data_IF_702724497694
#
_entry.id   IF_702724497694
#
_cell.length_a   1.000
_cell.length_b   1.000
_cell.length_c   1.000
_cell.angle_alpha   90.00
_cell.angle_beta   90.00
_cell.angle_gamma   90.00
#
_symmetry.space_group_name_H-M   'P 1'
#
loop_
_entity.id
_entity.type
_entity.pdbx_description
1 polymer ?
#
# COMPACT_ATOMS: atom_id res chain seq x y z
N UNK A 1 -9.20 27.48 -14.61
CA UNK A 1 -8.09 26.90 -14.72
C UNK A 1 -7.23 26.51 -13.73
N UNK A 2 -6.46 27.06 -12.71
CA UNK A 2 -6.09 26.19 -11.58
C UNK A 2 -6.77 25.56 -10.64
N UNK A 3 -8.15 25.56 -10.57
CA UNK A 3 -9.35 24.54 -9.93
C UNK A 3 -8.89 22.99 -11.10
N UNK A 4 -8.99 23.39 -12.14
CA UNK A 4 -8.99 21.99 -13.35
C UNK A 4 -7.93 21.05 -13.01
N UNK A 5 -6.53 21.86 -12.73
CA UNK A 5 -5.81 20.96 -12.50
C UNK A 5 -5.46 19.98 -10.92
N UNK A 6 -5.97 20.60 -10.14
CA UNK A 6 -6.52 20.82 -8.73
C UNK A 6 -7.18 19.25 -8.83
N UNK A 7 -8.55 18.97 -9.51
CA UNK A 7 -8.66 18.26 -9.75
C UNK A 7 -8.39 17.19 -10.45
N UNK A 8 -7.94 17.14 -11.40
CA UNK A 8 -7.25 16.28 -12.54
C UNK A 8 -6.40 15.71 -11.49
N UNK A 9 -5.62 16.29 -10.63
CA UNK A 9 -4.52 15.38 -9.81
C UNK A 9 -5.18 14.92 -8.52
N UNK A 10 -5.90 15.53 -8.14
CA UNK A 10 -6.80 14.49 -6.73
C UNK A 10 -7.41 12.68 -7.74
N UNK A 11 -7.94 12.85 -8.59
CA UNK A 11 -8.54 11.82 -8.99
C UNK A 11 -7.41 11.15 -9.46
N UNK A 12 -6.31 11.29 -10.02
CA UNK A 12 -5.03 10.83 -10.33
C UNK A 12 -4.58 10.17 -8.66
N UNK A 13 -4.60 10.71 -7.80
CA UNK A 13 -3.71 10.56 -6.22
C UNK A 13 -4.82 9.27 -5.71
N UNK A 14 -6.07 9.34 -5.89
CA UNK A 14 -6.97 8.60 -5.25
C UNK A 14 -7.12 7.69 -6.32
N UNK A 15 -6.94 7.51 -7.34
CA UNK A 15 -7.12 5.82 -8.42
C UNK A 15 -5.67 5.80 -8.07
N UNK A 16 -3.98 6.19 -7.88
CA UNK A 16 -3.02 5.50 -7.39
C UNK A 16 -2.87 4.93 -5.98
N UNK A 17 -4.06 5.58 -4.77
CA UNK A 17 -3.74 4.81 -3.93
C UNK A 17 -4.62 4.11 -3.09
N UNK A 18 -5.77 3.69 -4.34
CA UNK A 18 -7.18 3.41 -4.52
C UNK A 18 -6.67 1.38 -3.80
N UNK A 19 -5.73 0.94 -4.58
CA UNK A 19 -5.61 -0.39 -4.31
C UNK A 19 -5.04 -0.78 -2.81
N UNK A 20 -3.83 -0.10 -2.38
CA UNK A 20 -3.43 -0.15 -1.49
C UNK A 20 -4.29 0.10 -0.26
N UNK A 21 -4.87 1.12 -0.54
CA UNK A 21 -6.38 0.98 0.48
C UNK A 21 -7.21 -0.41 0.88
N UNK A 22 -7.85 -0.67 -0.41
CA UNK A 22 -8.79 -2.15 -0.70
C UNK A 22 -7.53 -3.55 0.36
N UNK A 23 -6.33 -3.44 -0.19
CA UNK A 23 -5.71 -4.48 0.36
C UNK A 23 -5.91 -4.86 1.73
N UNK A 24 -5.64 -4.09 2.80
CA UNK A 24 -5.67 -4.27 4.39
C UNK A 24 -7.28 -4.80 4.69
N UNK A 25 -8.17 -3.93 4.11
CA UNK A 25 -9.62 -3.75 4.63
C UNK A 25 -9.87 -4.96 3.68
N UNK A 26 -9.82 -5.36 2.69
CA UNK A 26 -9.99 -7.11 2.12
C UNK A 26 -9.75 -8.28 3.20
N UNK A 27 -8.34 -7.94 3.77
CA UNK A 27 -7.69 -8.78 4.63
C UNK A 27 -8.18 -9.48 6.09
N UNK A 28 -8.86 -8.11 6.27
CA UNK A 28 -9.64 -8.34 7.55
C UNK A 28 -11.33 -8.34 7.41
N UNK A 29 -11.48 -8.08 6.44
CA UNK A 29 -13.23 -8.48 5.84
C UNK A 29 -12.96 -10.17 5.40
N UNK A 30 -11.98 -10.58 4.81
CA UNK A 30 -11.96 -12.46 4.37
C UNK A 30 -11.91 -13.13 6.11
N UNK A 31 -11.62 -12.60 6.89
CA UNK A 31 -11.21 -13.21 8.33
C UNK A 31 -12.24 -13.08 9.06
N UNK A 32 -13.50 -12.37 9.11
CA UNK A 32 -14.79 -12.43 9.55
C UNK A 32 -15.29 -13.78 9.47
N UNK A 33 -16.28 -13.93 10.33
CA UNK A 33 -16.96 -15.60 10.53
C UNK A 33 -18.38 -15.17 9.91
N UNK A 34 -18.47 -16.02 9.26
CA UNK A 34 -19.52 -15.47 8.49
C UNK A 34 -21.21 -16.04 9.49
N UNK A 35 -20.71 -16.82 10.22
CA UNK A 35 -21.96 -16.97 12.15
C UNK A 35 -22.30 -15.72 12.58
N UNK A 36 -21.36 -14.31 12.29
CA UNK A 36 -21.70 -13.32 12.93
C UNK A 36 -22.59 -12.69 12.11
N UNK A 37 -23.00 -12.63 10.77
CA UNK A 37 -23.67 -12.58 9.53
C UNK A 37 -25.12 -13.22 9.82
N UNK A 38 -25.41 -14.65 9.89
CA UNK A 38 -26.39 -15.40 10.35
C UNK A 38 -26.88 -14.69 11.37
N UNK A 39 -26.21 -15.03 12.79
CA UNK A 39 -26.93 -14.50 14.00
C UNK A 39 -27.40 -12.93 13.37
N UNK A 40 -27.17 -11.97 13.13
CA UNK A 40 -27.65 -10.65 12.75
C UNK A 40 -28.92 -11.00 11.65
N UNK A 41 -28.92 -11.74 10.49
CA UNK A 41 -30.23 -12.40 10.40
C UNK A 41 -31.31 -12.66 11.12
N UNK A 42 -30.72 -13.82 11.58
CA UNK A 42 -31.67 -14.47 12.60
C UNK A 42 -32.34 -13.40 13.97
N UNK A 43 -31.69 -12.77 14.12
CA UNK A 43 -32.05 -11.13 15.35
C UNK A 43 -33.28 -10.01 14.75
N UNK A 44 -33.07 -10.57 13.11
CA UNK A 44 -33.98 -9.60 12.68
C UNK A 44 -33.65 -8.89 11.84
N UNK A 45 -32.38 -8.30 11.79
CA UNK A 45 -31.72 -7.14 11.26
C UNK A 45 -31.74 -7.55 9.53
N UNK A 46 -32.23 -6.15 8.67
CA UNK A 46 -32.17 -6.03 7.72
C UNK A 46 -30.47 -5.98 6.93
N UNK A 47 -30.03 -6.48 5.73
CA UNK A 47 -28.81 -6.62 5.19
C UNK A 47 -27.95 -5.20 5.70
N UNK A 48 -28.69 -4.14 5.48
CA UNK A 48 -28.35 -2.63 5.90
C UNK A 48 -27.87 -2.52 7.16
N UNK A 49 -28.62 -3.39 8.32
CA UNK A 49 -28.50 -2.96 9.33
C UNK A 49 -27.56 -3.70 9.67
N UNK A 50 -27.04 -4.98 9.09
CA UNK A 50 -26.33 -6.03 9.12
C UNK A 50 -24.63 -5.15 8.89
N UNK A 51 -24.65 -4.84 7.92
CA UNK A 51 -23.85 -4.07 7.54
C UNK A 51 -23.49 -2.64 8.34
N UNK A 52 -23.83 -2.11 8.50
CA UNK A 52 -23.49 -1.25 9.14
C UNK A 52 -23.44 -1.78 10.83
N UNK A 53 -24.34 -2.06 11.39
CA UNK A 53 -24.15 -2.78 13.34
C UNK A 53 -22.91 -3.94 13.05
N UNK A 54 -22.93 -4.67 12.32
CA UNK A 54 -21.56 -6.11 12.44
C UNK A 54 -20.48 -5.55 11.46
N UNK A 55 -20.62 -5.50 10.23
CA UNK A 55 -19.46 -5.57 9.28
C UNK A 55 -18.70 -4.58 9.69
N UNK A 56 -19.17 -3.01 9.69
CA UNK A 56 -18.29 -1.82 9.47
C UNK A 56 -17.55 -1.60 10.67
N UNK A 57 -17.96 -1.94 12.19
CA UNK A 57 -17.62 -1.37 13.45
C UNK A 57 -16.46 -3.03 13.30
N UNK A 58 -16.16 -3.65 13.02
CA UNK A 58 -15.46 -4.94 13.24
C UNK A 58 -14.48 -4.75 11.71
N UNK A 59 -14.69 -4.05 10.88
CA UNK A 59 -13.76 -3.57 9.82
C UNK A 59 -12.51 -2.33 10.37
N UNK A 60 -13.17 -1.73 11.50
CA UNK A 60 -12.56 -0.16 11.80
C UNK A 60 -11.05 -1.01 11.64
N UNK A 61 -10.79 -2.13 12.60
CA UNK A 61 -9.11 -2.37 12.68
C UNK A 61 -8.53 -2.13 11.02
N UNK A 62 -9.49 -3.04 10.05
CA UNK A 62 -8.76 -2.77 8.81
C UNK A 62 -8.42 -1.27 8.14
N UNK A 63 -9.54 -0.49 8.48
CA UNK A 63 -9.61 0.93 7.99
C UNK A 63 -8.46 2.04 8.55
N UNK A 64 -8.31 1.64 10.33
CA UNK A 64 -7.23 2.29 10.53
C UNK A 64 -5.58 1.85 9.96
N UNK A 65 -5.85 0.58 9.63
CA UNK A 65 -4.37 -0.09 8.92
C UNK A 65 -4.42 0.66 7.16
N UNK A 66 -5.40 0.47 6.64
CA UNK A 66 -5.57 0.92 5.40
C UNK A 66 -5.28 3.05 5.49
N UNK A 67 -5.81 3.46 6.13
CA UNK A 67 -5.18 5.18 6.26
C UNK A 67 -3.77 5.03 6.77
N UNK A 68 -3.18 4.54 7.62
CA UNK A 68 -1.44 4.47 7.43
C UNK A 68 -0.84 3.69 6.47
N UNK A 69 -1.09 3.17 5.73
CA UNK A 69 -0.57 2.55 4.58
C UNK A 69 -0.38 2.95 3.72
N UNK A 70 -1.41 4.31 3.26
CA UNK A 70 -1.76 5.14 1.82
C UNK A 70 -1.06 6.85 3.11
N UNK A 71 -1.18 6.48 3.66
CA UNK A 71 -0.24 7.94 4.49
C UNK A 71 0.76 7.70 3.88
N UNK A 72 1.86 7.19 4.41
CA UNK A 72 3.15 7.48 3.70
C UNK A 72 3.81 7.70 2.52
N UNK A 73 2.61 7.07 0.93
CA UNK A 73 3.45 7.48 -0.21
C UNK A 73 2.23 8.67 -0.06
N UNK A 74 1.70 9.27 0.24
CA UNK A 74 1.09 10.22 -0.24
C UNK A 74 1.71 11.42 0.31
N UNK A 75 2.25 11.42 1.80
CA UNK A 75 3.07 12.35 2.26
C UNK A 75 4.57 13.03 1.45
N UNK A 76 5.30 11.83 0.44
CA UNK A 76 6.29 11.29 0.51
C UNK A 76 6.01 11.68 -1.55
N UNK A 77 5.26 11.19 -2.27
CA UNK A 77 5.35 11.44 -3.53
C UNK A 77 4.78 12.89 -4.15
N UNK A 78 5.74 13.21 -4.58
CA UNK A 78 5.08 14.37 -5.20
C UNK A 78 4.66 14.44 -6.79
N UNK A 79 5.29 13.39 -7.61
CA UNK A 79 5.15 12.71 -9.08
C UNK A 79 4.30 13.09 -9.83
N UNK A 80 3.14 12.54 -9.18
CA UNK A 80 1.70 12.33 -9.57
C UNK A 80 1.38 13.93 -9.87
N UNK A 81 1.15 15.06 -8.79
CA UNK A 81 0.84 16.04 -9.14
C UNK A 81 1.52 16.83 -10.03
N UNK A 82 3.37 16.97 -10.19
CA UNK A 82 3.93 17.34 -11.09
C UNK A 82 3.30 17.05 -12.73
N UNK A 83 3.22 15.60 -12.78
CA UNK A 83 3.11 14.94 -13.95
C UNK A 83 1.74 15.21 -14.29
N UNK A 84 0.48 15.29 -13.60
CA UNK A 84 -0.90 15.90 -13.90
C UNK A 84 -1.46 17.52 -13.84
N UNK A 85 -0.56 17.93 -12.74
CA UNK A 85 -1.06 19.29 -12.39
C UNK A 85 0.08 20.24 -13.07
N UNK A 86 1.05 19.63 -14.10
CA UNK A 86 1.82 20.73 -15.04
C UNK A 86 3.00 21.54 -13.72
N UNK A 87 3.17 20.84 -12.79
CA UNK A 87 3.85 21.82 -11.35
C UNK A 87 3.16 22.85 -11.36
N UNK A 88 2.16 23.24 -11.12
CA UNK A 88 1.03 24.20 -10.93
C UNK A 88 0.73 24.48 -9.11
N UNK A 89 0.78 22.68 -9.11
CA UNK A 89 -0.02 22.27 -8.23
C UNK A 89 1.02 22.11 -6.85
N UNK A 90 1.62 22.87 -6.22
CA UNK A 90 2.61 22.83 -4.94
C UNK A 90 1.62 22.29 -3.85
N UNK A 91 2.11 20.75 -3.76
CA UNK A 91 2.37 19.64 -2.85
C UNK A 91 3.80 20.07 -1.53
N UNK A 92 3.40 19.35 -0.29
CA UNK A 92 4.87 19.53 0.47
C UNK A 92 5.80 18.80 0.01
N UNK A 93 6.06 17.37 -0.96
CA UNK A 93 6.72 17.25 -1.72
C UNK A 93 7.24 17.61 -2.75
N UNK A 94 6.38 18.51 -3.55
CA UNK A 94 7.02 19.42 -4.69
C UNK A 94 7.69 20.17 -4.30
N UNK A 95 7.27 21.14 -2.74
CA UNK A 95 7.84 22.43 -2.36
C UNK A 95 8.84 22.05 -1.49
N UNK A 96 9.46 21.16 -1.60
CA UNK A 96 11.23 19.98 -0.68
C UNK A 96 11.85 20.61 -2.25
N UNK A 97 11.34 19.53 -3.23
CA UNK A 97 12.05 19.97 -4.56
C UNK A 97 12.24 21.05 -5.18
N UNK A 98 11.26 21.56 -5.51
CA UNK A 98 11.38 23.40 -5.55
C UNK A 98 12.65 23.92 -4.87
N UNK A 99 13.07 23.82 -3.89
CA UNK A 99 13.87 24.35 -2.97
C UNK A 99 15.45 23.90 -3.43
N UNK A 100 15.62 22.31 -3.79
CA UNK A 100 16.78 21.77 -3.95
C UNK A 100 16.96 22.65 -5.36
N UNK A 101 15.95 22.46 -6.07
CA UNK A 101 16.01 22.70 -7.75
C UNK A 101 17.06 24.46 -7.84
N UNK A 102 16.33 25.11 -7.40
CA UNK A 102 16.73 26.71 -7.65
C UNK A 102 18.44 27.42 -7.27
N UNK A 103 19.50 26.23 -6.81
CA UNK A 103 20.65 25.79 -6.84
C UNK A 103 21.43 27.49 -6.48
N UNK A 104 20.95 27.88 -5.37
CA UNK A 104 21.40 28.75 -4.67
C UNK A 104 21.91 28.27 -2.94
N UNK A 105 22.97 28.67 -2.76
CA UNK A 105 23.06 28.30 -1.35
C UNK A 105 22.39 28.64 -0.50
N UNK A 106 21.68 29.56 0.15
CA UNK A 106 20.71 29.71 1.25
C UNK A 106 19.38 28.52 0.73
N UNK A 107 19.00 28.33 -0.46
CA UNK A 107 17.84 27.55 -0.40
C UNK A 107 18.43 26.11 -0.30
N UNK A 108 19.06 25.64 -0.09
CA UNK A 108 19.58 24.30 -0.07
C UNK A 108 19.46 24.06 1.88
N UNK A 109 19.94 25.21 2.59
CA UNK A 109 19.36 25.01 4.02
C UNK A 109 18.04 25.18 4.07
N UNK A 110 17.41 25.79 3.66
CA UNK A 110 15.96 25.89 3.72
C UNK A 110 15.29 24.35 3.63
N UNK A 111 15.87 23.71 2.25
CA UNK A 111 15.36 22.63 1.74
C UNK A 111 15.18 21.73 2.94
N UNK A 112 16.71 21.71 3.27
CA UNK A 112 17.10 20.27 4.27
C UNK A 112 16.13 20.74 5.49
N UNK A 113 16.08 21.71 6.15
CA UNK A 113 15.24 21.90 7.44
C UNK A 113 13.83 21.55 6.86
N UNK A 114 13.13 21.29 5.89
CA UNK A 114 11.98 21.20 5.46
C UNK A 114 12.09 19.69 5.62
N UNK A 115 13.20 18.84 4.67
CA UNK A 115 12.74 17.92 4.86
C UNK A 115 13.16 16.88 6.28
N UNK A 116 13.98 17.74 7.16
CA UNK A 116 14.48 16.98 8.30
C UNK A 116 13.11 17.34 9.22
N UNK A 117 12.32 18.04 9.15
CA UNK A 117 10.61 18.04 10.07
C UNK A 117 9.38 17.61 8.91
N UNK A 118 9.69 17.00 8.14
CA UNK A 118 8.90 15.94 7.29
C UNK A 118 9.33 14.26 8.12
N UNK A 119 10.79 14.23 8.08
CA UNK A 119 11.22 12.81 8.48
C UNK A 119 10.48 13.02 10.19
N UNK A 120 10.54 14.08 10.96
CA UNK A 120 10.02 13.98 12.09
C UNK A 120 8.52 13.73 11.99
N UNK A 121 8.19 14.39 11.28
CA UNK A 121 6.58 14.07 11.03
C UNK A 121 6.31 12.34 10.93
N UNK A 122 6.79 12.13 9.80
CA UNK A 122 6.61 10.24 9.37
C UNK A 122 7.22 9.29 10.53
N UNK A 123 7.97 9.81 11.29
CA UNK A 123 8.55 9.16 12.79
C UNK A 123 7.34 9.11 13.72
N UNK A 124 6.88 10.04 14.13
CA UNK A 124 5.80 10.40 14.49
C UNK A 124 4.02 9.96 14.50
N UNK A 125 4.05 9.61 13.43
CA UNK A 125 2.53 8.89 12.59
C UNK A 125 3.22 7.47 12.48
N UNK A 126 4.29 7.25 12.34
CA UNK A 126 4.58 5.48 12.43
C UNK A 126 4.43 5.11 14.28
N UNK A 127 4.82 6.01 15.03
CA UNK A 127 5.13 5.68 16.21
C UNK A 127 3.54 5.74 16.98
N UNK A 128 2.73 6.91 16.49
CA UNK A 128 1.28 6.62 16.78
C UNK A 128 0.58 5.21 16.32
N UNK A 129 0.94 5.37 14.45
CA UNK A 129 -0.17 3.84 14.25
C UNK A 129 0.69 2.79 14.60
N UNK A 130 1.84 2.77 15.16
CA UNK A 130 2.34 1.57 15.91
C UNK A 130 2.10 0.54 16.91
N UNK A 131 1.16 1.66 17.99
CA UNK A 131 0.15 1.59 18.82
C UNK A 131 -0.75 0.59 18.24
N UNK A 132 -1.77 1.07 17.15
CA UNK A 132 -2.55 0.09 16.84
C UNK A 132 -2.50 -1.09 15.87
N UNK A 133 -0.76 -1.51 15.87
CA UNK A 133 -0.84 -2.39 14.45
C UNK A 133 -0.73 -3.80 15.54
N UNK A 134 -0.44 -3.78 17.13
CA UNK A 134 -0.64 -4.84 18.19
C UNK A 134 -1.63 -6.12 17.93
N UNK A 135 -2.64 -5.21 17.55
CA UNK A 135 -4.02 -5.91 16.89
C UNK A 135 -4.06 -7.03 15.96
N UNK A 136 -3.73 -6.60 15.09
CA UNK A 136 -3.38 -6.96 13.45
C UNK A 136 -2.58 -7.50 13.22
N UNK A 137 -2.61 -9.19 13.17
CA UNK A 137 -1.77 -10.13 12.95
C UNK A 137 -1.09 -9.84 11.49
N UNK A 138 0.40 -9.34 11.77
CA UNK A 138 1.09 -9.12 10.75
C UNK A 138 1.94 -10.00 9.86
N UNK A 139 0.92 -10.25 8.76
CA UNK A 139 0.93 -11.25 7.76
C UNK A 139 0.15 -11.23 6.46
N UNK A 140 0.37 -10.44 5.53
CA UNK A 140 0.14 -10.47 4.26
C UNK A 140 1.25 -11.16 3.86
N UNK A 141 2.34 -10.95 4.27
CA UNK A 141 3.86 -11.83 3.61
C UNK A 141 3.82 -13.29 4.05
N UNK A 142 2.61 -13.90 4.57
CA UNK A 142 2.78 -15.17 4.74
C UNK A 142 2.13 -16.18 4.01
N UNK A 143 1.41 -15.99 3.14
CA UNK A 143 0.86 -17.38 2.09
C UNK A 143 1.53 -16.96 0.89
N UNK A 144 2.88 -16.37 -0.04
CA UNK A 144 3.33 -16.41 -0.52
C UNK A 144 4.62 -17.17 -0.35
N UNK A 145 4.95 -17.63 1.07
CA UNK A 145 6.21 -18.72 1.53
C UNK A 145 5.51 -19.93 2.67
N UNK A 146 4.99 -21.09 1.57
CA UNK A 146 5.31 -22.38 1.27
C UNK A 146 4.65 -23.34 -0.30
N UNK A 147 4.05 -23.02 -0.47
CA UNK A 147 2.85 -24.18 -1.17
C UNK A 147 3.51 -24.05 -2.88
N UNK A 148 3.96 -23.13 -3.63
CA UNK A 148 3.97 -22.54 -5.03
C UNK A 148 5.31 -23.00 -5.71
N UNK A 149 6.64 -22.67 -4.83
CA UNK A 149 7.91 -22.72 -5.11
C UNK A 149 8.89 -23.82 -5.35
N UNK A 150 8.37 -24.63 -4.39
CA UNK A 150 8.90 -26.07 -3.94
C UNK A 150 9.02 -27.06 -5.29
N UNK A 151 7.53 -27.03 -5.98
CA UNK A 151 7.65 -27.57 -6.93
C UNK A 151 8.26 -26.89 -8.38
N UNK A 152 8.31 -25.92 -8.68
CA UNK A 152 9.08 -25.34 -9.65
C UNK A 152 10.79 -26.00 -9.68
N UNK A 153 11.16 -25.29 -8.56
CA UNK A 153 12.64 -25.54 -8.64
C UNK A 153 13.13 -26.89 -8.76
N UNK A 154 12.32 -27.62 -7.73
CA UNK A 154 12.61 -29.56 -8.82
C UNK A 154 12.13 -29.79 -10.27
N UNK A 155 11.58 -29.45 -10.38
CA UNK A 155 11.24 -29.83 -11.97
C UNK A 155 12.51 -28.87 -12.90
N UNK A 156 12.21 -28.17 -12.60
CA UNK A 156 13.73 -26.86 -13.06
C UNK A 156 14.86 -27.70 -13.01
N UNK A 157 15.36 -28.14 -11.81
CA UNK A 157 16.52 -28.63 -11.47
C UNK A 157 16.35 -30.44 -12.36
N UNK A 158 15.87 -30.87 -12.22
CA UNK A 158 15.59 -32.41 -12.52
C UNK A 158 15.97 -31.85 -14.57
N UNK A 159 14.80 -30.95 -15.19
CA UNK A 159 15.36 -30.96 -16.74
C UNK A 159 16.05 -30.53 -16.73
N UNK A 160 17.32 -29.69 -16.33
CA UNK A 160 18.61 -29.23 -16.47
C UNK A 160 19.66 -30.12 -15.97
N UNK A 161 19.57 -30.92 -15.24
CA UNK A 161 20.59 -32.61 -15.25
C UNK A 161 20.79 -33.13 -16.19
N UNK A 162 19.02 -33.38 -16.70
CA UNK A 162 19.24 -35.12 -17.71
C UNK A 162 19.45 -34.17 -19.16
N UNK A 163 19.92 -32.94 -19.32
CA UNK A 163 20.84 -32.22 -20.38
C UNK A 163 21.99 -31.98 -21.06
N UNK A 164 22.88 -32.80 -19.67
CA UNK A 164 24.08 -32.82 -19.71
C UNK A 164 24.42 -34.23 -19.48
N UNK A 165 23.92 -35.03 -19.61
CA UNK A 165 24.38 -36.40 -19.52
C UNK A 165 23.47 -37.55 -20.95
N UNK A 166 23.70 -36.91 -21.95
CA UNK A 166 24.34 -37.94 -23.41
C UNK A 166 25.18 -37.76 -23.73
N UNK A 167 26.40 -38.57 -22.96
CA UNK A 167 27.57 -38.96 -24.22
C UNK A 167 26.71 -40.03 -24.71
N UNK A 168 26.66 -40.11 -26.36
CA UNK A 168 26.93 -40.92 -27.44
C UNK A 168 26.87 -40.56 -28.99
N UNK A 169 27.88 -40.29 -29.70
CA UNK A 169 28.64 -41.06 -30.08
C UNK A 169 28.32 -42.82 -30.04
N UNK A 170 27.90 -42.75 -30.75
CA UNK A 170 27.72 -44.76 -31.39
C UNK A 170 26.31 -44.69 -32.41
N UNK A 171 27.17 -44.93 -33.60
CA UNK A 171 26.08 -46.06 -34.40
C UNK A 171 25.62 -45.47 -35.59
N UNK A 172 26.27 -45.93 -36.50
CA UNK A 172 26.03 -45.19 -38.34
C UNK A 172 26.15 -43.60 -38.92
#
# INVERSE_FOLDING_TARGET
VADDYFLSTLIGMVYDYLPFTILPIYTVLIKLDKNLIEASEDLGANKVQTFIKTTLPLSIPGIVSAITMVFLPTTTSYVISDTLGNSKVTIIGKLIENQFNIGTADSWHTGSAISLILLVFIFLTMFFTGKFQENSSPRGGGLWKKSSFRHLYLAYSYRYVRARTTPRCVLV
#
